data_IF_984079837118
#
_entry.id   IF_984079837118
#
_cell.length_a   1.000
_cell.length_b   1.000
_cell.length_c   1.000
_cell.angle_alpha   90.00
_cell.angle_beta   90.00
_cell.angle_gamma   90.00
#
_symmetry.space_group_name_H-M   'P 1'
#
loop_
_entity.id
_entity.type
_entity.pdbx_description
1 polymer ?
#
# COMPACT_ATOMS: atom_id res chain seq x y z
N UNK A 1 -20.56 23.80 16.41
CA UNK A 1 -19.47 22.51 16.21
C UNK A 1 -20.57 21.33 15.47
N UNK A 2 -19.53 21.11 14.32
CA UNK A 2 -20.31 20.22 13.33
C UNK A 2 -20.35 18.81 13.73
N UNK A 3 -21.74 18.51 12.90
CA UNK A 3 -21.78 17.01 13.05
C UNK A 3 -21.48 16.19 11.67
N UNK A 4 -20.90 15.09 12.02
CA UNK A 4 -20.44 14.11 10.91
C UNK A 4 -21.77 13.00 10.71
N UNK A 5 -22.05 12.78 9.64
CA UNK A 5 -23.14 10.82 9.50
C UNK A 5 -22.63 10.64 8.47
N UNK A 6 -22.09 9.48 8.42
CA UNK A 6 -22.13 8.29 7.56
C UNK A 6 -22.87 7.62 6.81
N UNK A 7 -23.46 7.61 5.87
CA UNK A 7 -24.63 6.88 5.63
C UNK A 7 -23.72 5.80 4.66
N UNK A 8 -23.86 4.64 5.37
CA UNK A 8 -23.29 3.58 4.42
C UNK A 8 -24.12 2.37 3.91
N UNK A 9 -23.37 2.25 2.79
CA UNK A 9 -23.83 1.31 2.06
C UNK A 9 -22.98 -0.16 1.76
N UNK A 10 -23.64 -0.41 0.90
CA UNK A 10 -23.29 -1.57 0.07
C UNK A 10 -21.96 -1.61 -0.37
N UNK A 11 -20.92 -3.16 -0.42
CA UNK A 11 -19.78 -2.82 -1.58
C UNK A 11 -19.06 -1.70 -0.03
N UNK A 12 -17.85 -2.00 0.80
CA UNK A 12 -17.42 -1.31 1.23
C UNK A 12 -15.94 -2.17 1.37
N UNK A 13 -14.76 -1.63 2.08
CA UNK A 13 -13.86 -2.63 2.08
C UNK A 13 -14.13 -2.12 3.86
N UNK A 14 -12.73 -3.52 4.82
CA UNK A 14 -12.47 -3.31 5.56
C UNK A 14 -10.92 -3.39 5.69
N UNK A 15 -10.49 -2.84 6.64
CA UNK A 15 -8.81 -2.39 6.10
C UNK A 15 -8.31 -2.07 7.66
N UNK A 16 -7.02 -2.09 7.92
CA UNK A 16 -6.29 -1.60 9.02
C UNK A 16 -6.48 -0.46 9.40
N UNK A 17 -6.33 0.28 10.33
CA UNK A 17 -6.39 1.68 10.34
C UNK A 17 -4.99 1.97 10.86
N UNK A 18 -3.97 0.84 10.51
CA UNK A 18 -2.47 1.63 10.82
C UNK A 18 -2.32 2.82 9.92
N UNK A 19 -2.08 2.53 8.33
CA UNK A 19 -1.52 3.55 7.35
C UNK A 19 -2.54 4.64 7.53
N UNK A 20 -3.75 4.29 7.80
CA UNK A 20 -4.60 5.54 8.09
C UNK A 20 -4.04 6.88 9.10
N UNK A 21 -3.79 6.35 10.18
CA UNK A 21 -2.87 6.71 11.47
C UNK A 21 -1.67 6.88 10.97
N UNK A 22 -0.92 7.22 10.54
CA UNK A 22 0.32 7.00 9.91
C UNK A 22 0.66 8.43 9.27
N UNK A 23 1.17 9.17 10.45
CA UNK A 23 1.25 10.73 9.82
C UNK A 23 2.79 11.21 9.20
N UNK A 24 3.43 9.92 8.95
CA UNK A 24 4.70 10.26 8.29
C UNK A 24 4.40 9.74 6.85
N UNK A 25 2.92 9.69 6.71
CA UNK A 25 2.71 9.57 5.17
C UNK A 25 1.62 10.76 4.55
N UNK A 26 1.88 11.51 3.08
CA UNK A 26 1.55 11.90 2.75
C UNK A 26 -0.13 11.56 2.81
N UNK A 27 -1.27 12.01 2.44
CA UNK A 27 -2.49 12.18 2.42
C UNK A 27 -2.21 11.08 0.63
N UNK A 28 -1.72 11.72 -0.25
CA UNK A 28 -1.78 11.11 -1.42
C UNK A 28 -1.17 9.03 -1.19
N UNK A 29 -0.34 9.39 -0.50
CA UNK A 29 0.00 7.92 -0.32
C UNK A 29 -0.68 6.93 0.45
N UNK A 30 -1.53 7.29 1.37
CA UNK A 30 -2.47 6.76 2.27
C UNK A 30 -3.94 6.53 1.51
N UNK A 31 -3.91 7.58 0.43
CA UNK A 31 -5.58 7.39 -0.39
C UNK A 31 -4.80 6.33 -1.29
N UNK A 32 -3.75 5.93 -1.98
CA UNK A 32 -3.03 5.58 -2.88
C UNK A 32 -3.34 3.95 -2.17
N UNK A 33 -2.77 3.48 -0.63
CA UNK A 33 -2.48 2.15 -0.24
C UNK A 33 -4.46 2.32 -0.11
N UNK A 34 -4.95 2.87 0.15
CA UNK A 34 -6.39 2.07 0.89
C UNK A 34 -7.31 1.58 -0.54
N UNK A 35 -6.64 2.47 -1.58
CA UNK A 35 -7.42 2.19 -2.92
C UNK A 35 -6.68 0.64 -3.34
N UNK A 36 -5.55 0.43 -3.18
CA UNK A 36 -5.35 -0.85 -3.26
C UNK A 36 -5.35 -1.72 -2.62
N UNK A 37 -5.70 -1.81 -1.37
CA UNK A 37 -5.87 -2.58 -0.71
C UNK A 37 -7.87 -2.93 -0.82
N UNK A 38 -8.21 -2.37 -1.34
CA UNK A 38 -9.90 -2.47 -1.65
C UNK A 38 -9.76 -3.16 -3.63
N UNK A 39 -8.67 -3.64 -3.87
CA UNK A 39 -8.75 -4.44 -5.20
C UNK A 39 -8.30 -5.71 -4.96
N UNK A 40 -9.22 -6.29 -6.00
CA UNK A 40 -8.85 -7.80 -6.18
C UNK A 40 -7.48 -8.41 -6.49
N UNK A 41 -6.77 -9.50 -5.68
CA UNK A 41 -5.68 -10.15 -5.83
C UNK A 41 -5.40 -10.30 -7.36
N UNK A 42 -6.56 -10.10 -8.11
CA UNK A 42 -5.70 -10.21 -9.83
C UNK A 42 -5.74 -9.10 -10.20
N UNK A 43 -5.63 -7.95 -9.28
CA UNK A 43 -5.64 -6.84 -10.10
C UNK A 43 -4.22 -6.42 -10.98
N UNK A 44 -4.30 -5.19 -11.86
CA UNK A 44 -2.50 -5.16 -12.02
C UNK A 44 -2.21 -3.98 -11.73
N UNK A 45 -1.48 -4.61 -10.57
CA UNK A 45 -0.63 -3.24 -10.03
C UNK A 45 0.45 -2.59 -10.38
N UNK A 46 0.59 -2.77 -11.84
CA UNK A 46 1.75 -1.86 -12.17
C UNK A 46 1.27 -0.32 -12.10
N UNK A 47 2.21 0.73 -12.40
CA UNK A 47 1.72 2.43 -12.07
C UNK A 47 0.98 2.74 -13.37
N UNK A 48 0.95 2.49 -14.24
CA UNK A 48 -0.01 2.61 -15.20
C UNK A 48 -1.47 2.47 -15.05
N UNK A 49 -1.75 0.79 -14.73
CA UNK A 49 -2.92 0.30 -14.34
C UNK A 49 -3.12 0.88 -13.14
N UNK A 50 -2.58 1.15 -11.57
CA UNK A 50 -3.32 2.26 -10.85
C UNK A 50 -3.42 3.55 -11.48
N UNK A 51 -2.45 4.26 -12.25
CA UNK A 51 -3.27 5.35 -12.74
C UNK A 51 -4.62 5.86 -13.85
N UNK A 52 -4.58 4.53 -14.51
CA UNK A 52 -6.09 4.32 -15.14
C UNK A 52 -7.22 4.34 -14.22
N UNK A 53 -7.38 4.22 -12.71
CA UNK A 53 -8.49 4.23 -11.63
C UNK A 53 -8.10 5.41 -11.31
N UNK A 54 -7.69 6.32 -11.06
CA UNK A 54 -7.26 7.18 -10.48
C UNK A 54 -7.00 8.82 -11.27
N UNK A 55 -7.72 9.81 -10.46
CA UNK A 55 -7.39 11.10 -11.58
C UNK A 55 -5.95 11.18 -11.44
N UNK A 56 -4.97 10.90 -10.81
CA UNK A 56 -3.45 11.42 -11.25
C UNK A 56 -3.16 10.26 -12.02
N UNK A 57 -2.09 11.42 -12.36
CA UNK A 57 -0.97 10.47 -13.51
C UNK A 57 0.20 9.55 -13.22
N UNK A 58 1.13 9.04 -13.90
CA UNK A 58 1.44 8.36 -14.03
C UNK A 58 2.39 8.90 -12.92
N UNK A 59 3.20 10.07 -13.11
CA UNK A 59 4.06 10.29 -12.46
C UNK A 59 3.56 10.70 -11.00
N UNK A 60 2.79 11.40 -10.53
CA UNK A 60 1.75 11.28 -9.05
C UNK A 60 1.79 10.15 -8.41
N UNK A 61 1.24 8.87 -9.38
CA UNK A 61 0.88 7.44 -9.15
C UNK A 61 2.81 7.19 -8.13
N UNK A 62 2.94 6.90 -9.28
CA UNK A 62 5.12 6.69 -9.19
C UNK A 62 5.71 7.33 -7.59
N UNK A 63 5.44 8.24 -7.69
CA UNK A 63 5.85 9.01 -6.41
C UNK A 63 5.15 8.52 -5.33
N UNK A 64 3.50 8.52 -4.94
CA UNK A 64 2.77 7.66 -4.14
C UNK A 64 3.56 6.26 -3.45
N UNK A 65 3.94 5.72 -4.84
CA UNK A 65 4.29 3.83 -4.97
C UNK A 65 5.92 4.24 -3.93
N UNK A 66 6.55 5.05 -4.39
CA UNK A 66 8.13 4.92 -3.40
C UNK A 66 7.93 5.73 -2.44
N UNK A 67 6.43 6.55 -2.37
CA UNK A 67 6.79 6.79 -0.95
C UNK A 67 6.13 5.64 -0.02
N UNK A 68 5.58 4.75 -0.50
CA UNK A 68 4.50 3.66 0.34
C UNK A 68 5.59 2.34 0.39
N UNK A 69 6.84 2.69 -0.42
CA UNK A 69 8.14 1.61 -0.18
C UNK A 69 8.84 2.26 0.54
N UNK A 70 9.34 3.32 0.78
CA UNK A 70 10.32 3.71 1.64
C UNK A 70 9.38 3.95 2.75
N UNK A 71 8.09 3.66 3.23
CA UNK A 71 7.72 3.34 3.96
C UNK A 71 7.50 2.13 4.98
N UNK A 72 7.89 1.02 4.13
CA UNK A 72 7.32 -0.05 4.67
C UNK A 72 5.84 -0.91 3.91
N UNK A 73 5.18 -0.48 3.37
CA UNK A 73 3.95 -0.73 2.94
C UNK A 73 3.78 -1.72 1.97
N UNK A 74 4.78 -1.00 0.87
CA UNK A 74 4.60 -2.16 -0.33
C UNK A 74 6.22 -2.50 -0.60
N UNK A 75 6.25 -3.49 -1.16
CA UNK A 75 7.37 -4.39 -1.96
C UNK A 75 7.32 -4.44 -3.08
N UNK A 76 8.28 -4.09 -4.37
CA UNK A 76 7.89 -4.51 -5.52
C UNK A 76 9.05 -5.24 -5.77
N UNK A 77 9.07 -6.24 -6.55
CA UNK A 77 9.96 -7.15 -7.30
C UNK A 77 9.87 -7.37 -7.89
N UNK A 78 11.03 -7.36 -8.99
CA UNK A 78 11.02 -7.41 -10.62
C UNK A 78 11.26 -9.15 -10.34
N UNK A 79 10.45 -9.76 -11.45
CA UNK A 79 10.51 -11.23 -11.85
C UNK A 79 11.07 -11.79 -13.24
N UNK A 80 12.10 -12.84 -13.33
CA UNK A 80 12.94 -12.46 -14.39
C UNK A 80 12.31 -14.15 -14.80
N UNK A 81 13.11 -13.84 -15.96
CA UNK A 81 12.71 -15.52 -16.85
C UNK A 81 14.10 -16.21 -16.97
N UNK A 82 14.16 -17.36 -17.43
CA UNK A 82 15.53 -17.76 -17.31
C UNK A 82 16.80 -17.65 -17.90
N UNK A 83 16.32 -16.79 -18.98
CA UNK A 83 17.39 -15.66 -19.24
C UNK A 83 17.70 -14.39 -18.74
N UNK A 84 16.67 -14.45 -17.50
CA UNK A 84 17.44 -12.96 -16.58
C UNK A 84 16.55 -11.85 -17.44
N UNK A 85 15.80 -11.93 -18.25
CA UNK A 85 14.66 -10.46 -18.53
C UNK A 85 13.92 -9.89 -17.84
N UNK A 86 13.46 -8.81 -17.47
CA UNK A 86 12.43 -8.98 -16.56
C UNK A 86 11.02 -9.04 -17.45
N UNK A 87 10.58 -9.87 -16.62
CA UNK A 87 8.99 -10.46 -17.15
C UNK A 87 7.54 -9.89 -16.76
N UNK A 88 7.93 -9.48 -15.36
CA UNK A 88 6.70 -8.71 -14.54
C UNK A 88 7.08 -8.23 -13.52
N UNK A 89 6.86 -7.39 -12.63
CA UNK A 89 6.97 -6.88 -10.99
C UNK A 89 6.16 -7.22 -10.26
N UNK A 90 6.00 -8.12 -9.18
CA UNK A 90 5.41 -8.45 -8.24
C UNK A 90 4.93 -7.43 -7.21
N UNK A 91 3.77 -7.12 -6.54
CA UNK A 91 3.68 -5.93 -5.34
C UNK A 91 3.38 -7.03 -4.66
N UNK A 92 3.99 -6.73 -3.27
CA UNK A 92 3.34 -6.96 -1.96
C UNK A 92 2.85 -5.96 -1.45
N UNK A 93 1.51 -5.87 -0.74
CA UNK A 93 1.22 -4.95 -0.23
C UNK A 93 0.48 -5.46 1.19
N UNK A 94 1.46 -4.24 2.66
CA UNK A 94 1.12 -4.98 4.01
C UNK A 94 0.45 -4.03 4.49
N UNK A 95 -0.44 -4.36 5.28
CA UNK A 95 -1.12 -3.35 6.00
C UNK A 95 -1.01 -2.81 7.09
N UNK A 96 0.66 -3.05 7.45
CA UNK A 96 1.17 -2.30 8.45
C UNK A 96 2.60 -2.53 8.06
N UNK A 97 3.31 -1.63 8.34
CA UNK A 97 5.04 -1.69 7.57
C UNK A 97 6.15 -2.91 7.63
N UNK A 98 6.07 -3.53 6.81
CA UNK A 98 7.22 -4.63 6.90
C UNK A 98 8.81 -4.14 6.58
N UNK A 99 9.28 -4.92 7.46
CA UNK A 99 10.59 -4.64 7.29
C UNK A 99 11.31 -5.93 6.65
N UNK A 100 12.14 -5.77 5.75
CA UNK A 100 12.85 -6.78 5.22
C UNK A 100 14.15 -7.62 6.30
N UNK A 101 14.39 -6.30 7.12
CA UNK A 101 15.40 -7.56 7.91
C UNK A 101 15.09 -8.41 8.49
N UNK A 102 15.92 -9.11 7.92
CA UNK A 102 15.46 -10.57 8.68
C UNK A 102 15.56 -10.90 10.23
N UNK A 103 16.37 -11.48 10.64
CA UNK A 103 16.96 -11.72 11.86
C UNK A 103 16.33 -10.90 12.99
N UNK A 104 16.62 -10.35 12.50
CA UNK A 104 16.21 -9.70 13.70
C UNK A 104 15.71 -9.55 13.80
N UNK A 105 14.68 -9.15 13.76
CA UNK A 105 13.81 -9.25 13.86
C UNK A 105 13.20 -9.49 15.25
N UNK A 106 13.16 -9.67 15.65
CA UNK A 106 12.57 -10.29 16.67
C UNK A 106 11.49 -9.78 16.92
N UNK A 107 10.89 -9.81 16.75
CA UNK A 107 10.26 -9.49 16.61
C UNK A 107 9.14 -8.68 17.24
N UNK A 108 8.83 -8.62 17.58
CA UNK A 108 8.48 -8.35 18.49
C UNK A 108 8.32 -7.62 18.60
N UNK A 109 8.71 -7.21 18.81
CA UNK A 109 8.49 -6.22 18.63
C UNK A 109 7.83 -5.89 18.85
N UNK A 110 7.53 -5.63 19.61
CA UNK A 110 6.68 -4.84 19.99
C UNK A 110 6.40 -3.83 19.14
N UNK A 111 5.50 -3.25 18.08
CA UNK A 111 4.99 -2.33 17.91
C UNK A 111 3.65 -1.88 18.57
N UNK A 112 4.67 -0.83 19.31
CA UNK A 112 3.12 -0.24 20.45
C UNK A 112 1.83 -0.52 19.36
N UNK A 113 1.78 -0.05 17.74
CA UNK A 113 0.62 -0.19 17.21
C UNK A 113 -0.20 -1.43 17.38
N UNK A 114 0.70 -2.52 17.58
CA UNK A 114 -0.17 -3.96 17.61
C UNK A 114 -1.05 -4.19 18.39
N UNK A 115 -0.99 -3.40 20.21
CA UNK A 115 -1.49 -3.47 20.86
C UNK A 115 -2.63 -2.55 21.31
N UNK A 116 -2.64 -2.18 20.36
CA UNK A 116 -4.04 -1.05 20.51
C UNK A 116 -5.37 -1.56 20.03
#
# INVERSE_FOLDING_TARGET
>A
MAVFRVEKNHNYTVMSNYHLRDTGLTLKAIGLLSKMLSLTDEWDYTTRGLAAICKEGVDAIGAALKELESHGYLVRRQLRDSRGRITDTEYTIYESPHTPLPDTASPDTENPYLDT
#
